data_IF_344151531504
#
_entry.id   IF_344151531504
#
_cell.length_a   1.000
_cell.length_b   1.000
_cell.length_c   1.000
_cell.angle_alpha   90.00
_cell.angle_beta   90.00
_cell.angle_gamma   90.00
#
_symmetry.space_group_name_H-M   'P 1'
#
loop_
_entity.id
_entity.type
_entity.pdbx_description
1 polymer ?
#
# COMPACT_ATOMS: atom_id res chain seq x y z
N UNK A 1 -17.28 12.49 16.74
CA UNK A 1 -16.52 12.64 15.51
C UNK A 1 -17.08 11.08 15.17
N UNK A 2 -17.82 11.49 13.51
CA UNK A 2 -18.81 10.05 13.67
C UNK A 2 -17.72 9.56 12.73
N UNK A 3 -17.75 8.27 12.22
CA UNK A 3 -16.79 7.07 11.83
C UNK A 3 -16.55 7.68 9.59
N UNK A 4 -15.75 7.61 9.72
CA UNK A 4 -14.94 7.80 8.12
C UNK A 4 -15.13 6.65 7.63
N UNK A 5 -15.68 6.46 6.12
CA UNK A 5 -16.22 5.45 4.75
C UNK A 5 -15.27 5.88 4.32
N UNK A 6 -14.67 4.74 3.44
CA UNK A 6 -13.21 4.92 1.92
C UNK A 6 -14.30 3.85 1.56
N UNK A 7 -14.62 4.63 0.06
CA UNK A 7 -14.74 4.00 -0.96
C UNK A 7 -13.60 3.52 -1.62
N UNK A 8 -12.82 1.97 -1.69
CA UNK A 8 -11.88 1.84 -2.95
C UNK A 8 -12.19 2.56 -4.22
N UNK A 9 -11.35 2.60 -4.87
CA UNK A 9 -10.79 3.24 -6.14
C UNK A 9 -10.01 2.65 -6.91
N UNK A 10 -9.79 1.64 -6.62
CA UNK A 10 -8.84 0.61 -7.57
C UNK A 10 -8.33 -0.74 -6.81
N UNK A 11 -7.18 -1.34 -7.29
CA UNK A 11 -7.09 -2.66 -6.90
C UNK A 11 -5.28 -2.98 -7.14
N UNK A 12 -4.52 -3.52 -6.12
CA UNK A 12 -3.20 -3.88 -6.41
C UNK A 12 -3.26 -5.35 -6.67
N UNK A 13 -2.57 -5.27 -7.94
CA UNK A 13 -2.10 -6.41 -8.25
C UNK A 13 -0.61 -6.49 -8.32
N UNK A 14 -0.59 -7.79 -7.64
CA UNK A 14 1.05 -8.63 -7.22
C UNK A 14 1.71 -9.54 -7.24
N UNK A 15 3.00 -9.76 -7.51
CA UNK A 15 3.12 -11.45 -7.36
C UNK A 15 2.92 -12.05 -5.98
N UNK A 16 3.43 -10.68 -5.23
CA UNK A 16 3.15 -11.02 -3.47
C UNK A 16 2.06 -11.63 -2.88
N UNK A 17 1.66 -12.90 -3.25
CA UNK A 17 0.38 -13.37 -2.47
C UNK A 17 0.34 -14.37 -1.31
N UNK A 18 1.42 -13.91 0.06
CA UNK A 18 1.38 -14.04 1.41
C UNK A 18 2.40 -13.44 1.49
N UNK A 19 1.86 -13.15 2.98
CA UNK A 19 2.73 -11.73 3.62
C UNK A 19 3.70 -12.53 4.31
N UNK A 20 4.45 -13.46 4.22
CA UNK A 20 5.89 -13.91 4.63
C UNK A 20 6.71 -13.64 3.08
N UNK A 21 6.30 -13.05 1.88
CA UNK A 21 6.82 -12.93 0.75
C UNK A 21 6.96 -11.40 0.50
N UNK A 22 5.98 -10.81 1.30
CA UNK A 22 5.71 -9.51 1.50
C UNK A 22 7.19 -8.51 2.11
N UNK A 23 8.23 -7.76 1.05
CA UNK A 23 9.13 -7.20 1.69
C UNK A 23 9.35 -6.28 3.30
N UNK A 24 10.07 -6.36 3.85
CA UNK A 24 10.26 -5.76 5.44
C UNK A 24 10.19 -4.39 5.21
N UNK A 25 10.55 -3.74 3.78
CA UNK A 25 10.35 -2.34 3.32
C UNK A 25 10.09 -2.16 2.01
N UNK A 26 9.84 -1.60 1.30
CA UNK A 26 10.23 -1.62 0.16
C UNK A 26 11.30 -0.85 -0.74
N UNK A 27 12.54 -0.59 -0.09
CA UNK A 27 13.88 -0.17 -0.43
C UNK A 27 14.68 -1.81 -0.56
N UNK A 28 13.84 -2.73 0.01
CA UNK A 28 14.39 -4.35 -0.43
C UNK A 28 13.12 -4.92 -0.95
N UNK A 29 12.56 -4.19 -2.14
CA UNK A 29 11.56 -4.77 -3.05
C UNK A 29 12.43 -4.79 -4.05
N UNK A 30 12.05 -5.84 -5.21
CA UNK A 30 12.73 -5.71 -6.31
C UNK A 30 11.05 -6.52 -7.07
N UNK A 31 9.62 -6.28 -6.39
CA UNK A 31 8.30 -6.96 -6.98
C UNK A 31 8.13 -5.50 -7.44
N UNK A 32 7.75 -5.84 -9.33
CA UNK A 32 6.75 -5.18 -9.96
C UNK A 32 5.24 -5.48 -9.89
N UNK A 33 4.19 -4.54 -9.94
CA UNK A 33 3.12 -5.00 -10.23
C UNK A 33 2.47 -3.66 -11.04
N UNK A 34 1.00 -3.88 -10.79
CA UNK A 34 -0.01 -2.93 -11.09
C UNK A 34 -0.88 -2.73 -10.18
N UNK A 35 -1.42 -1.06 -10.61
CA UNK A 35 -2.31 -0.64 -10.03
C UNK A 35 -3.76 -0.27 -10.81
N UNK A 36 -4.86 -1.22 -10.50
CA UNK A 36 -5.92 -0.73 -11.27
C UNK A 36 -6.78 -0.04 -10.95
N UNK A 37 -6.86 1.13 -11.58
CA UNK A 37 -7.66 2.23 -11.10
C UNK A 37 -9.44 1.49 -11.64
N UNK A 38 -10.47 2.00 -11.01
CA UNK A 38 -12.00 1.84 -11.60
C UNK A 38 -12.32 2.71 -12.42
N UNK A 39 -12.87 2.39 -13.09
CA UNK A 39 -13.56 3.26 -14.74
C UNK A 39 -13.89 4.04 -14.35
N UNK A 40 -14.86 4.16 -13.42
CA UNK A 40 -15.67 5.73 -12.45
C UNK A 40 -14.80 6.71 -12.06
N UNK A 41 -13.16 6.26 -11.86
CA UNK A 41 -11.91 7.03 -11.35
C UNK A 41 -11.20 7.64 -12.36
N UNK A 42 -11.27 6.68 -13.32
CA UNK A 42 -10.21 6.76 -14.13
C UNK A 42 -9.65 7.85 -14.51
N UNK A 43 -10.32 9.00 -15.05
CA UNK A 43 -10.17 10.61 -15.39
C UNK A 43 -9.14 11.21 -14.20
N UNK A 44 -9.61 10.81 -13.17
CA UNK A 44 -8.34 11.30 -12.24
C UNK A 44 -6.75 10.82 -12.60
N UNK A 45 -6.60 10.00 -13.27
CA UNK A 45 -5.20 10.00 -13.82
C UNK A 45 -4.56 10.81 -14.46
N UNK A 46 -5.08 11.40 -14.55
CA UNK A 46 -4.88 12.94 -15.69
C UNK A 46 -3.60 13.37 -15.46
N UNK A 47 -2.21 13.67 -16.69
CA UNK A 47 -0.90 13.97 -16.17
C UNK A 47 -0.09 13.34 -14.96
N UNK A 48 -0.63 11.97 -14.60
CA UNK A 48 0.51 11.30 -13.41
C UNK A 48 1.16 10.97 -14.07
N UNK A 49 1.61 10.88 -15.22
CA UNK A 49 2.63 10.02 -16.20
C UNK A 49 3.63 11.11 -16.08
N UNK A 50 3.36 12.01 -15.95
CA UNK A 50 4.46 13.01 -15.74
C UNK A 50 5.60 12.93 -14.43
N UNK A 51 4.86 12.31 -13.32
CA UNK A 51 5.59 11.65 -12.48
C UNK A 51 6.91 10.54 -12.54
N UNK A 52 7.98 10.64 -12.22
CA UNK A 52 8.65 9.46 -11.71
C UNK A 52 8.28 8.22 -10.48
N UNK A 53 7.77 9.08 -9.42
CA UNK A 53 7.40 8.45 -8.47
C UNK A 53 5.58 9.06 -8.05
N UNK A 54 4.80 7.75 -7.22
CA UNK A 54 3.62 8.08 -6.69
C UNK A 54 3.78 8.15 -5.70
N UNK A 55 2.91 8.30 -4.42
CA UNK A 55 2.37 7.69 -3.32
C UNK A 55 1.11 7.23 -3.40
N UNK A 56 1.04 5.93 -3.15
CA UNK A 56 0.10 4.98 -3.23
C UNK A 56 -0.28 4.80 -1.42
N UNK A 57 -1.93 5.19 -1.49
CA UNK A 57 -2.62 4.99 0.11
C UNK A 57 -3.43 3.71 -0.34
N UNK A 58 -3.07 2.54 0.43
CA UNK A 58 -3.91 1.39 0.25
C UNK A 58 -4.78 0.85 2.00
N UNK A 59 -5.35 0.19 1.90
CA UNK A 59 -6.19 -0.72 3.00
C UNK A 59 -5.23 -2.38 3.08
N UNK A 60 -4.56 -2.58 4.37
CA UNK A 60 -4.09 -3.64 4.57
C UNK A 60 -5.69 -4.35 4.89
N UNK A 61 -6.75 -5.01 3.41
CA UNK A 61 -7.29 -5.82 3.50
C UNK A 61 -7.55 -6.95 4.18
N UNK A 62 -6.45 -7.35 4.48
CA UNK A 62 -6.42 -8.74 5.17
C UNK A 62 -6.11 -8.55 7.09
N UNK A 63 -5.67 -7.44 7.00
CA UNK A 63 -5.70 -7.12 8.50
C UNK A 63 -7.37 -6.91 9.08
N UNK A 64 -7.58 -7.72 9.85
CA UNK A 64 -8.61 -8.36 10.60
C UNK A 64 -8.61 -7.58 12.13
N UNK A 65 -7.96 -7.59 12.75
CA UNK A 65 -8.18 -7.02 13.57
C UNK A 65 -6.30 -5.80 14.23
N UNK A 66 -6.37 -5.21 15.86
CA UNK A 66 -5.60 -4.77 15.64
C UNK A 66 -4.66 -4.99 17.21
N UNK A 67 -3.90 -4.44 17.28
CA UNK A 67 -3.00 -4.44 18.34
C UNK A 67 -2.38 -2.98 19.18
N UNK A 68 -2.38 -2.21 20.47
CA UNK A 68 -2.12 -1.21 20.40
C UNK A 68 -0.17 -0.94 20.52
N UNK A 69 0.09 -2.47 20.81
CA UNK A 69 1.17 -2.78 21.31
C UNK A 69 1.78 -3.95 20.45
N UNK A 70 2.86 -4.11 19.47
CA UNK A 70 3.34 -5.11 18.66
C UNK A 70 4.40 -5.29 19.15
N UNK A 71 5.26 -6.48 17.69
CA UNK A 71 6.88 -6.85 18.21
C UNK A 71 7.20 -6.09 16.68
N UNK A 72 7.53 -5.44 16.14
CA UNK A 72 8.28 -5.14 15.01
C UNK A 72 9.28 -6.08 14.58
N UNK A 73 9.41 -6.18 13.65
CA UNK A 73 10.03 -7.41 12.60
C UNK A 73 11.64 -7.29 13.27
N UNK A 74 12.50 -5.81 13.47
CA UNK A 74 13.72 -5.96 13.84
C UNK A 74 13.81 -5.56 15.35
N UNK A 75 12.95 -6.06 16.24
CA UNK A 75 12.72 -5.55 17.81
C UNK A 75 12.07 -6.43 18.77
N UNK A 76 13.04 -6.88 19.65
CA UNK A 76 12.34 -8.25 20.37
C UNK A 76 11.90 -7.38 21.96
N UNK A 77 11.44 -5.92 21.52
CA UNK A 77 10.81 -5.08 23.01
C UNK A 77 9.11 -4.95 22.09
N UNK A 78 8.25 -4.22 22.78
CA UNK A 78 7.01 -4.31 22.46
C UNK A 78 7.40 -2.81 22.29
N UNK A 79 6.27 -2.48 21.11
CA UNK A 79 6.41 -0.71 21.00
C UNK A 79 4.58 -0.23 20.22
N UNK A 80 4.65 0.87 20.64
CA UNK A 80 3.09 1.44 20.47
C UNK A 80 3.05 1.04 18.57
N UNK A 81 2.12 1.07 18.79
CA UNK A 81 1.77 0.78 17.08
C UNK A 81 1.88 1.92 16.03
N UNK A 82 1.44 3.44 17.11
CA UNK A 82 1.92 4.80 15.72
C UNK A 82 3.34 4.68 16.09
N UNK A 83 4.23 3.68 16.64
CA UNK A 83 5.48 4.41 16.80
C UNK A 83 6.23 3.32 15.46
N UNK A 84 5.69 2.87 14.86
CA UNK A 84 6.08 1.49 14.03
C UNK A 84 4.78 1.53 12.93
N UNK A 85 5.15 0.96 11.36
CA UNK A 85 4.63 0.34 10.42
C UNK A 85 4.04 -0.77 10.85
N UNK A 86 3.01 -1.52 11.55
CA UNK A 86 2.29 -2.52 11.62
C UNK A 86 1.26 -2.45 10.83
N UNK A 87 0.90 -3.56 10.32
CA UNK A 87 -0.54 -3.21 9.33
C UNK A 87 -1.84 -3.61 10.02
N UNK A 88 -1.28 -4.09 11.51
CA UNK A 88 -2.40 -4.49 12.94
C UNK A 88 -3.19 -2.97 13.36
N UNK A 89 -3.19 -2.17 12.96
CA UNK A 89 -3.61 -0.82 13.51
C UNK A 89 -5.15 -0.43 13.20
N UNK A 90 -5.89 0.69 14.20
CA UNK A 90 -6.71 0.81 14.41
C UNK A 90 -7.48 1.25 12.78
N UNK A 91 -7.15 1.97 12.26
CA UNK A 91 -7.50 2.16 10.75
C UNK A 91 -6.38 1.51 10.00
N UNK A 92 -6.12 0.32 9.10
CA UNK A 92 -5.01 -0.42 8.39
C UNK A 92 -4.82 0.30 7.09
N UNK A 93 -4.68 1.23 7.10
CA UNK A 93 -4.48 1.81 6.14
C UNK A 93 -2.43 1.96 5.87
N UNK A 94 -1.95 1.89 4.63
CA UNK A 94 -0.69 1.83 4.21
C UNK A 94 -0.13 3.20 3.35
N UNK A 95 0.85 3.21 3.41
CA UNK A 95 1.39 4.20 2.86
C UNK A 95 2.57 4.14 1.67
N UNK A 96 2.82 3.98 0.36
CA UNK A 96 4.00 3.31 0.16
C UNK A 96 4.71 4.52 -1.53
N UNK A 97 5.53 4.56 -1.64
CA UNK A 97 6.10 5.14 -2.41
C UNK A 97 6.83 4.59 -3.57
N UNK A 98 6.04 4.22 -4.91
CA UNK A 98 6.74 3.54 -5.80
C UNK A 98 7.16 4.28 -6.84
N UNK A 99 7.44 3.78 -7.59
CA UNK A 99 8.35 4.08 -8.95
C UNK A 99 7.13 3.80 -10.12
N UNK A 100 6.81 4.61 -10.60
CA UNK A 100 5.46 4.70 -12.11
C UNK A 100 6.71 4.44 -13.28
N UNK A 101 6.55 3.22 -13.78
CA UNK A 101 7.43 2.73 -15.00
C UNK A 101 6.15 3.08 -16.08
N UNK A 102 5.13 3.05 -16.04
CA UNK A 102 3.74 3.21 -17.14
C UNK A 102 2.72 3.66 -16.46
N UNK A 103 1.81 4.01 -18.02
CA UNK A 103 0.28 4.35 -17.34
C UNK A 103 -0.52 3.53 -18.87
N UNK A 104 -1.21 2.90 -18.69
CA UNK A 104 -1.92 2.47 -19.54
C UNK A 104 -3.06 2.46 -19.41
N UNK A 105 -3.99 2.90 -19.86
CA UNK A 105 -5.35 3.69 -19.34
C UNK A 105 -5.86 3.42 -18.46
N UNK A 106 -6.57 2.79 -17.75
CA UNK A 106 -6.85 2.97 -16.34
C UNK A 106 -6.07 2.00 -15.24
N UNK A 107 -4.86 1.49 -15.74
CA UNK A 107 -3.52 0.43 -15.07
C UNK A 107 -2.16 1.42 -14.77
N UNK A 108 -1.66 1.35 -14.04
CA UNK A 108 -0.81 1.64 -13.53
C UNK A 108 0.81 0.42 -13.65
N UNK A 109 2.02 0.87 -14.38
CA UNK A 109 2.68 -0.42 -13.78
C UNK A 109 3.55 0.48 -12.91
N UNK A 110 3.85 -0.28 -11.90
CA UNK A 110 5.06 -0.04 -11.18
C UNK A 110 5.67 -0.72 -10.47
N UNK A 111 6.83 -0.37 -9.84
CA UNK A 111 7.91 -0.89 -9.32
C UNK A 111 8.49 -0.69 -7.65
N UNK A 112 8.54 -1.65 -6.78
CA UNK A 112 9.31 -1.29 -5.50
C UNK A 112 8.07 -1.52 -4.20
N UNK A 113 7.31 -2.64 -4.82
CA UNK A 113 6.07 -2.71 -3.99
C UNK A 113 6.11 -3.57 -2.34
N UNK A 114 5.64 -3.51 -1.51
CA UNK A 114 5.85 -3.87 0.30
C UNK A 114 4.51 -4.44 0.54
#
# INVERSE_FOLDING_TARGET
MNEITLKPIGIVHSPLTRHSEAPIQPKYSEYNGEIEIFPEFADGLKDIDGFSHIMVIFVFHKSRDYELLTYPYMDNEKRGVFATRSPYRPNPIGISVVRLSAVEGNTLKIEGLD
#
